data_IF_578642147584
#
_entry.id   IF_578642147584
#
_cell.length_a   1.000
_cell.length_b   1.000
_cell.length_c   1.000
_cell.angle_alpha   90.00
_cell.angle_beta   90.00
_cell.angle_gamma   90.00
#
_symmetry.space_group_name_H-M   'P 1'
#
loop_
_entity.id
_entity.type
_entity.pdbx_description
1 polymer ?
#
# COMPACT_ATOMS: atom_id res chain seq x y z
N UNK A 1 -32.02 -58.57 2.48
CA UNK A 1 -31.45 -58.79 4.07
C UNK A 1 -30.21 -57.57 4.38
N UNK A 2 -30.08 -56.55 5.56
CA UNK A 2 -31.13 -56.60 7.11
C UNK A 2 -30.90 -55.34 7.35
N UNK A 3 -32.58 -54.47 7.21
CA UNK A 3 -33.38 -54.44 8.79
C UNK A 3 -32.26 -53.45 9.88
N UNK A 4 -33.21 -52.73 9.83
CA UNK A 4 -32.77 -51.81 11.41
C UNK A 4 -31.86 -50.18 11.54
N UNK A 5 -32.14 -49.11 11.95
CA UNK A 5 -33.16 -48.74 12.40
C UNK A 5 -33.48 -47.18 12.94
N UNK A 6 -34.55 -47.03 12.38
CA UNK A 6 -35.12 -45.37 12.88
C UNK A 6 -35.63 -45.26 14.18
N UNK A 7 -34.50 -45.13 15.57
CA UNK A 7 -34.18 -45.22 17.08
C UNK A 7 -33.16 -44.31 17.29
N UNK A 8 -33.17 -42.94 17.18
CA UNK A 8 -31.77 -42.28 17.49
C UNK A 8 -32.35 -40.92 17.95
N UNK A 9 -33.37 -41.23 18.27
CA UNK A 9 -34.21 -39.86 18.78
C UNK A 9 -34.80 -39.65 20.33
N UNK A 10 -34.37 -41.24 21.28
CA UNK A 10 -34.23 -41.46 22.67
C UNK A 10 -33.60 -41.64 23.42
N UNK A 11 -32.27 -41.72 23.17
CA UNK A 11 -30.59 -41.47 23.80
C UNK A 11 -30.63 -40.02 24.54
N UNK A 12 -30.67 -39.82 26.21
CA UNK A 12 -30.68 -39.08 26.77
C UNK A 12 -29.07 -38.56 26.52
N UNK A 13 -29.25 -37.44 25.61
CA UNK A 13 -27.89 -37.04 25.73
C UNK A 13 -27.11 -36.85 26.56
N UNK A 14 -25.91 -36.99 27.16
CA UNK A 14 -24.68 -36.56 28.59
C UNK A 14 -24.54 -35.37 28.33
N UNK A 15 -24.18 -34.96 29.24
CA UNK A 15 -23.61 -33.38 29.68
C UNK A 15 -22.35 -33.25 28.86
N UNK A 16 -22.04 -34.50 28.83
CA UNK A 16 -20.00 -34.38 28.43
C UNK A 16 -20.80 -34.49 26.52
N UNK A 17 -21.38 -34.88 26.28
CA UNK A 17 -21.64 -35.43 24.63
C UNK A 17 -22.13 -33.91 24.35
N UNK A 18 -23.27 -33.20 25.29
CA UNK A 18 -23.50 -31.78 24.52
C UNK A 18 -22.44 -30.89 24.74
N UNK A 19 -21.58 -31.22 26.11
CA UNK A 19 -20.19 -30.12 25.89
C UNK A 19 -19.13 -29.96 24.42
N UNK A 20 -18.66 -31.49 24.38
CA UNK A 20 -18.15 -32.08 22.91
C UNK A 20 -18.86 -31.56 21.80
N UNK A 21 -20.17 -31.41 21.49
CA UNK A 21 -20.49 -30.88 20.42
C UNK A 21 -20.76 -29.78 20.40
N UNK A 22 -20.84 -28.67 21.40
CA UNK A 22 -20.75 -27.71 21.16
C UNK A 22 -19.42 -27.48 21.53
N UNK A 23 -18.24 -27.79 21.83
CA UNK A 23 -16.89 -27.54 21.41
C UNK A 23 -16.54 -27.81 19.79
N UNK A 24 -16.95 -28.51 19.05
CA UNK A 24 -17.10 -29.13 17.57
C UNK A 24 -17.46 -27.96 16.89
N UNK A 25 -18.90 -27.45 17.46
CA UNK A 25 -19.36 -26.63 16.59
C UNK A 25 -18.47 -24.89 16.29
N UNK A 26 -18.58 -24.90 17.88
CA UNK A 26 -17.60 -23.75 18.48
C UNK A 26 -15.98 -23.45 17.19
N UNK A 27 -15.60 -25.06 17.46
CA UNK A 27 -14.33 -25.04 16.55
C UNK A 27 -14.40 -24.84 14.97
N UNK A 28 -15.74 -25.49 14.55
CA UNK A 28 -16.22 -25.43 12.90
C UNK A 28 -16.52 -23.81 12.72
N UNK A 29 -16.60 -23.29 13.33
CA UNK A 29 -17.27 -21.54 13.10
C UNK A 29 -16.15 -20.59 13.47
N UNK A 30 -15.17 -21.42 14.27
CA UNK A 30 -13.81 -20.79 14.41
C UNK A 30 -12.85 -20.71 12.93
N UNK A 31 -12.70 -22.32 12.61
CA UNK A 31 -11.60 -22.24 11.91
C UNK A 31 -12.41 -21.46 10.64
N UNK A 32 -13.87 -21.76 10.58
CA UNK A 32 -14.14 -20.47 9.07
C UNK A 32 -13.77 -19.46 9.01
N UNK A 33 -13.24 -18.57 10.40
CA UNK A 33 -13.09 -17.19 10.94
C UNK A 33 -12.05 -17.28 10.79
N UNK A 34 -11.26 -18.36 11.44
CA UNK A 34 -10.05 -18.22 11.38
C UNK A 34 -8.68 -18.72 10.38
N UNK A 35 -9.50 -18.77 8.76
CA UNK A 35 -8.33 -18.77 7.85
C UNK A 35 -8.38 -17.08 6.85
N UNK A 36 -8.03 -16.75 7.64
CA UNK A 36 -6.97 -15.46 7.69
C UNK A 36 -5.44 -16.10 8.20
N UNK A 37 -4.80 -16.38 6.69
CA UNK A 37 -3.64 -16.35 6.59
C UNK A 37 -3.04 -16.43 7.64
N UNK A 38 -2.16 -17.42 8.62
CA UNK A 38 -1.43 -16.89 9.76
C UNK A 38 -0.13 -16.13 9.63
N UNK A 39 0.02 -15.86 8.44
CA UNK A 39 1.30 -14.92 7.89
C UNK A 39 1.04 -13.65 7.45
N UNK A 40 -0.47 -13.48 7.61
CA UNK A 40 -0.89 -11.87 7.88
C UNK A 40 -1.03 -11.43 9.44
N UNK A 41 -1.23 -12.46 10.46
CA UNK A 41 -1.07 -11.58 11.80
C UNK A 41 0.22 -11.52 12.15
N UNK A 42 1.52 -12.51 11.45
CA UNK A 42 2.83 -12.52 11.79
C UNK A 42 3.33 -10.99 11.17
N UNK A 43 3.18 -10.90 9.97
CA UNK A 43 3.34 -9.71 9.27
C UNK A 43 2.58 -7.92 10.20
N UNK A 44 1.74 -8.31 10.73
CA UNK A 44 0.90 -7.11 11.40
C UNK A 44 1.96 -6.60 12.77
N UNK A 45 2.15 -7.90 12.98
CA UNK A 45 2.42 -8.12 14.58
C UNK A 45 4.35 -7.23 14.60
N UNK A 46 4.77 -7.80 13.58
CA UNK A 46 5.83 -7.11 13.31
C UNK A 46 5.97 -5.97 12.34
N UNK A 47 4.80 -5.47 12.03
CA UNK A 47 4.89 -4.37 11.58
C UNK A 47 4.41 -3.15 12.66
N UNK A 48 3.98 -3.73 13.86
CA UNK A 48 3.58 -2.70 15.00
C UNK A 48 4.71 -2.69 15.92
N UNK A 49 6.08 -3.78 15.39
CA UNK A 49 7.04 -3.72 16.85
C UNK A 49 7.81 -2.54 16.13
N UNK A 50 8.08 -2.75 14.66
CA UNK A 50 8.89 -1.88 13.69
C UNK A 50 8.66 -0.06 14.03
N UNK A 51 7.37 -0.09 14.59
CA UNK A 51 6.72 1.18 14.66
C UNK A 51 7.37 1.83 16.05
N UNK A 52 6.56 0.74 17.03
CA UNK A 52 7.72 1.14 17.99
C UNK A 52 8.59 1.63 18.99
N UNK A 53 9.55 0.62 18.01
CA UNK A 53 11.20 0.88 17.89
C UNK A 53 11.53 2.36 17.17
N UNK A 54 10.77 2.45 16.13
CA UNK A 54 10.84 3.73 15.49
C UNK A 54 10.52 5.17 16.62
N UNK A 55 9.95 5.22 17.27
CA UNK A 55 9.52 5.97 18.34
C UNK A 55 10.40 6.23 19.33
N UNK A 56 10.59 4.77 19.93
CA UNK A 56 12.09 4.73 20.82
C UNK A 56 13.23 6.01 20.76
N UNK A 57 13.64 5.65 19.24
CA UNK A 57 15.05 5.82 18.36
C UNK A 57 14.37 8.12 18.67
N UNK A 58 13.48 8.35 18.21
CA UNK A 58 13.21 9.89 18.49
C UNK A 58 13.25 10.43 19.60
N UNK A 59 12.71 10.01 20.18
CA UNK A 59 12.65 10.51 21.85
C UNK A 59 13.78 10.58 22.78
N UNK A 60 15.03 9.71 22.07
CA UNK A 60 16.09 10.14 22.92
C UNK A 60 17.47 10.88 22.24
N UNK A 61 16.70 11.73 21.62
CA UNK A 61 17.58 12.37 20.82
C UNK A 61 17.26 14.48 21.10
N UNK A 62 16.56 14.64 22.21
CA UNK A 62 15.80 15.91 22.57
C UNK A 62 17.36 16.29 23.80
N UNK A 63 18.24 15.77 24.40
CA UNK A 63 19.04 16.19 25.47
C UNK A 63 20.02 16.65 25.38
N UNK A 64 20.53 17.20 23.84
CA UNK A 64 21.70 17.89 23.23
C UNK A 64 21.48 19.11 22.69
N UNK A 65 20.71 19.99 23.44
CA UNK A 65 20.73 21.18 23.21
C UNK A 65 20.89 22.25 24.15
N UNK A 66 21.93 22.48 24.85
CA UNK A 66 22.16 23.74 25.60
C UNK A 66 23.52 23.83 25.91
N UNK A 67 23.86 24.90 25.84
CA UNK A 67 25.61 25.57 25.79
C UNK A 67 26.08 25.34 24.73
N UNK A 68 26.13 26.60 24.10
CA UNK A 68 27.54 27.71 24.30
C UNK A 68 27.58 28.97 23.23
N UNK A 69 27.02 30.06 23.99
CA UNK A 69 27.62 31.41 23.55
C UNK A 69 28.65 31.59 24.24
N UNK A 70 29.83 31.79 24.42
CA UNK A 70 30.45 33.46 24.16
C UNK A 70 32.25 33.40 23.52
N UNK A 71 32.42 34.27 22.98
CA UNK A 71 33.50 35.28 23.18
C UNK A 71 35.33 34.21 23.56
N UNK A 72 35.96 34.45 22.25
CA UNK A 72 37.18 35.32 21.87
C UNK A 72 37.55 36.08 23.15
N UNK A 73 38.99 35.14 23.18
CA UNK A 73 40.39 36.05 22.82
C UNK A 73 41.16 35.08 23.58
N UNK A 74 42.82 34.03 22.88
CA UNK A 74 43.89 34.09 23.52
C UNK A 74 44.26 32.99 22.68
N UNK A 75 44.68 33.50 21.29
CA UNK A 75 45.26 32.68 19.96
C UNK A 75 47.13 32.62 20.80
N UNK A 76 47.64 32.03 20.19
CA UNK A 76 49.03 31.48 20.34
C UNK A 76 49.41 29.89 21.24
N UNK A 77 48.72 30.26 22.30
CA UNK A 77 48.84 28.30 23.32
C UNK A 77 47.48 27.24 23.11
N UNK A 78 46.83 27.32 21.80
CA UNK A 78 45.95 26.32 21.27
C UNK A 78 46.42 25.37 20.39
N UNK A 79 47.09 25.99 19.61
CA UNK A 79 47.93 24.99 18.32
C UNK A 79 48.38 23.75 18.73
N UNK A 80 49.43 23.69 19.91
CA UNK A 80 50.32 22.86 19.94
C UNK A 80 49.39 21.65 21.08
N UNK A 81 48.62 21.92 21.61
CA UNK A 81 47.41 21.37 22.69
C UNK A 81 46.08 20.63 21.61
N UNK A 82 45.65 21.39 20.66
CA UNK A 82 45.27 21.14 19.80
C UNK A 82 44.83 19.83 18.53
N UNK A 83 46.79 20.26 18.21
CA UNK A 83 47.58 19.02 17.49
C UNK A 83 47.82 17.69 18.22
N UNK A 84 48.19 17.84 19.93
CA UNK A 84 48.17 16.43 20.73
C UNK A 84 46.75 15.72 21.00
N UNK A 85 45.50 16.51 20.78
CA UNK A 85 44.21 15.78 21.01
C UNK A 85 43.83 15.45 19.48
N UNK A 86 44.02 15.92 18.47
CA UNK A 86 43.73 15.20 17.28
C UNK A 86 44.60 14.17 17.07
N UNK A 87 45.87 13.48 17.77
CA UNK A 87 46.29 12.52 17.77
C UNK A 87 45.55 11.65 18.65
N UNK A 88 44.45 11.19 18.27
CA UNK A 88 43.40 10.21 18.69
C UNK A 88 44.07 8.84 18.67
N UNK A 89 44.60 7.82 19.15
CA UNK A 89 45.06 6.06 19.08
C UNK A 89 43.77 5.63 18.11
N UNK A 90 44.02 5.41 16.56
CA UNK A 90 43.13 4.76 15.65
C UNK A 90 42.63 5.89 14.37
N UNK A 91 43.07 7.65 14.68
CA UNK A 91 42.83 8.41 13.76
C UNK A 91 43.41 9.28 13.25
N UNK A 92 44.46 9.52 11.95
CA UNK A 92 45.22 10.51 11.57
C UNK A 92 44.63 10.90 10.48
N UNK A 93 44.03 12.03 10.95
CA UNK A 93 43.58 12.72 9.63
C UNK A 93 44.78 13.55 8.78
N UNK A 94 45.28 12.69 7.70
CA UNK A 94 46.23 13.50 6.89
C UNK A 94 45.38 14.20 5.63
N UNK A 95 45.30 15.77 5.40
CA UNK A 95 44.54 16.16 3.81
C UNK A 95 43.20 16.87 4.57
N UNK A 96 44.11 18.40 4.42
CA UNK A 96 42.80 19.61 3.96
C UNK A 96 42.21 19.08 2.58
N UNK A 97 41.59 18.57 2.25
CA UNK A 97 40.64 17.92 1.67
C UNK A 97 39.42 18.34 1.79
N UNK A 98 39.57 20.36 1.55
CA UNK A 98 38.48 21.31 1.90
C UNK A 98 36.72 21.01 1.23
N UNK A 99 36.30 19.69 1.26
CA UNK A 99 34.75 19.34 0.69
C UNK A 99 34.17 18.74 1.77
N UNK A 100 34.26 18.88 2.66
CA UNK A 100 33.39 18.74 3.78
C UNK A 100 32.92 19.86 4.04
N UNK A 101 31.60 20.38 3.26
CA UNK A 101 30.27 21.27 4.19
C UNK A 101 29.41 20.14 4.44
N UNK A 102 29.04 20.17 6.07
CA UNK A 102 28.53 19.32 6.97
C UNK A 102 27.27 18.84 6.25
N UNK A 103 26.91 19.26 5.14
CA UNK A 103 25.41 18.93 4.42
C UNK A 103 25.52 18.06 3.80
N UNK A 104 25.03 16.55 4.00
CA UNK A 104 25.31 15.28 2.88
C UNK A 104 24.37 16.14 1.46
N UNK A 105 25.56 15.95 0.98
CA UNK A 105 25.13 16.73 -0.89
C UNK A 105 23.98 15.40 -0.95
N UNK A 106 22.89 15.84 -1.53
CA UNK A 106 22.02 15.31 -2.23
C UNK A 106 22.14 14.63 -3.54
N UNK A 107 21.96 13.04 -3.72
CA UNK A 107 22.53 12.30 -4.85
C UNK A 107 21.46 13.05 -6.38
N UNK A 108 21.95 12.88 -7.17
CA UNK A 108 21.45 13.39 -8.57
C UNK A 108 20.56 12.98 -9.10
N UNK A 109 19.72 13.59 -9.93
CA UNK A 109 18.63 12.94 -10.19
C UNK A 109 19.70 11.45 -11.33
N UNK A 110 18.50 10.92 -11.72
CA UNK A 110 19.33 9.82 -12.54
C UNK A 110 19.40 10.26 -13.74
N UNK A 111 18.27 11.12 -14.88
CA UNK A 111 18.91 11.59 -15.66
C UNK A 111 20.12 12.81 -15.96
N UNK A 112 20.22 13.50 -14.67
CA UNK A 112 21.20 13.93 -14.52
C UNK A 112 22.73 13.50 -14.81
N UNK A 113 22.54 12.20 -13.91
CA UNK A 113 23.83 11.35 -14.41
C UNK A 113 23.98 10.79 -15.52
N UNK A 114 22.57 10.53 -16.75
CA UNK A 114 22.98 9.88 -17.48
C UNK A 114 23.56 10.96 -18.34
N UNK A 115 23.45 12.64 -18.70
CA UNK A 115 24.12 13.82 -19.58
C UNK A 115 24.97 13.94 -18.64
N UNK A 116 25.74 13.19 -18.14
CA UNK A 116 26.91 13.48 -17.22
C UNK A 116 27.54 12.33 -17.70
N UNK A 117 27.52 11.21 -17.89
CA UNK A 117 28.00 9.63 -18.17
C UNK A 117 27.75 9.73 -19.85
N UNK A 118 26.99 10.61 -20.58
CA UNK A 118 26.88 10.81 -22.18
C UNK A 118 28.08 11.81 -22.38
N UNK A 119 28.28 13.06 -21.55
CA UNK A 119 29.33 13.36 -21.95
C UNK A 119 30.77 12.91 -21.77
N UNK A 120 30.72 12.20 -20.29
CA UNK A 120 31.74 11.51 -20.24
C UNK A 120 32.26 10.48 -21.94
N UNK A 121 31.42 9.74 -21.75
CA UNK A 121 31.65 8.95 -23.30
C UNK A 121 31.84 9.40 -24.34
N UNK A 122 31.61 10.77 -24.59
CA UNK A 122 31.78 11.81 -25.72
C UNK A 122 33.57 12.40 -25.55
N UNK A 123 33.62 12.56 -24.37
CA UNK A 123 34.96 13.09 -24.38
C UNK A 123 36.08 12.35 -24.00
N UNK A 124 35.25 10.98 -24.01
CA UNK A 124 36.43 9.56 -24.21
C UNK A 124 36.56 9.30 -25.85
N UNK A 125 36.13 9.89 -26.66
CA UNK A 125 36.02 9.63 -27.75
C UNK A 125 36.96 10.15 -28.58
N UNK A 126 37.85 11.63 -28.27
CA UNK A 126 38.51 12.23 -28.48
C UNK A 126 39.84 11.52 -28.58
N UNK A 127 40.65 11.43 -30.01
CA UNK A 127 41.94 10.46 -29.57
C UNK A 127 42.71 11.63 -28.75
N UNK A 128 43.25 12.79 -28.90
CA UNK A 128 44.04 13.21 -28.16
C UNK A 128 44.11 13.09 -26.44
N UNK A 129 43.34 13.60 -26.45
CA UNK A 129 42.62 14.02 -24.74
C UNK A 129 41.94 12.57 -24.52
N UNK A 130 41.42 12.03 -25.00
CA UNK A 130 40.10 11.22 -24.77
C UNK A 130 41.06 10.35 -23.60
N UNK A 131 42.20 9.65 -24.54
CA UNK A 131 42.96 8.73 -23.26
C UNK A 131 43.52 9.42 -21.91
N UNK A 132 43.78 10.32 -21.48
CA UNK A 132 44.18 11.17 -20.88
C UNK A 132 42.82 11.56 -19.77
N UNK A 133 41.52 11.27 -20.42
CA UNK A 133 40.66 11.90 -19.61
C UNK A 133 39.92 10.14 -19.60
N UNK A 134 39.84 9.78 -19.98
CA UNK A 134 39.77 8.04 -19.64
C UNK A 134 40.58 7.32 -18.67
N UNK A 135 41.89 7.67 -18.33
CA UNK A 135 43.00 7.04 -17.25
C UNK A 135 42.82 8.03 -16.21
N UNK A 136 42.84 9.44 -16.06
CA UNK A 136 42.20 10.20 -14.64
C UNK A 136 40.61 10.08 -14.08
N UNK A 137 39.40 9.49 -15.23
CA UNK A 137 38.37 9.16 -14.92
C UNK A 137 38.34 7.78 -13.95
N UNK A 138 39.23 6.91 -14.57
CA UNK A 138 39.51 5.45 -14.31
C UNK A 138 40.14 5.30 -12.55
N UNK A 139 40.90 5.93 -12.69
CA UNK A 139 41.65 6.23 -11.32
C UNK A 139 40.79 6.99 -10.33
N UNK A 140 39.96 8.31 -10.89
CA UNK A 140 38.86 8.82 -9.88
C UNK A 140 37.68 7.87 -8.99
N UNK A 141 37.65 7.08 -10.05
CA UNK A 141 36.37 6.33 -10.45
C UNK A 141 37.20 4.92 -9.34
N UNK A 142 38.29 5.03 -9.22
CA UNK A 142 39.02 3.13 -8.21
C UNK A 142 39.23 3.85 -6.85
N UNK A 143 39.29 5.30 -6.55
CA UNK A 143 39.75 5.71 -5.47
C UNK A 143 38.52 6.14 -4.67
N UNK A 144 37.21 6.49 -5.74
CA UNK A 144 35.85 7.14 -5.31
C UNK A 144 35.65 5.04 -4.81
N UNK A 145 35.52 4.52 -5.02
CA UNK A 145 34.77 2.83 -5.23
C UNK A 145 35.76 2.54 -4.00
N UNK A 146 36.57 2.42 -3.90
CA UNK A 146 37.68 1.85 -2.94
C UNK A 146 37.10 2.57 -1.36
N UNK A 147 36.92 4.49 -1.34
CA UNK A 147 36.52 4.97 -0.38
C UNK A 147 34.69 4.52 -0.13
N UNK A 148 34.25 3.16 -0.74
CA UNK A 148 32.52 2.84 -0.51
C UNK A 148 32.08 3.99 -1.32
N UNK A 149 32.53 4.71 -2.14
CA UNK A 149 30.90 5.51 -3.01
C UNK A 149 30.50 4.48 -4.08
N UNK A 150 29.62 4.21 -4.32
CA UNK A 150 28.37 3.73 -5.45
C UNK A 150 28.81 4.52 -6.40
N UNK A 151 29.49 4.19 -7.54
CA UNK A 151 29.77 5.21 -8.68
C UNK A 151 28.44 4.33 -10.00
N UNK A 152 27.67 4.99 -10.68
CA UNK A 152 27.22 5.00 -11.93
C UNK A 152 27.41 5.65 -13.27
N UNK A 153 28.35 4.98 -14.33
CA UNK A 153 28.87 5.87 -14.96
C UNK A 153 28.32 5.39 -16.33
N UNK A 154 27.69 4.06 -16.34
CA UNK A 154 27.15 3.65 -17.90
C UNK A 154 25.72 4.05 -18.19
N UNK A 155 25.69 5.01 -19.33
CA UNK A 155 24.78 5.28 -19.84
C UNK A 155 23.36 4.47 -20.07
N UNK A 156 23.71 3.08 -20.71
CA UNK A 156 22.48 2.06 -21.09
C UNK A 156 22.02 1.72 -19.98
N UNK A 157 22.80 1.42 -18.75
CA UNK A 157 22.17 0.87 -17.80
C UNK A 157 21.33 2.04 -17.02
N UNK A 158 21.88 3.50 -16.91
CA UNK A 158 21.13 4.34 -16.37
C UNK A 158 19.76 4.57 -17.39
N UNK A 159 19.96 4.60 -18.20
CA UNK A 159 18.38 4.51 -19.70
C UNK A 159 17.77 3.35 -19.33
N UNK A 160 18.03 2.22 -19.10
CA UNK A 160 17.23 1.26 -18.36
C UNK A 160 16.52 0.89 -17.61
N UNK A 161 17.15 2.03 -16.33
CA UNK A 161 16.76 2.02 -15.12
C UNK A 161 15.45 3.05 -15.03
N UNK A 162 15.44 3.85 -15.75
CA UNK A 162 14.85 5.24 -16.22
C UNK A 162 13.70 4.50 -16.64
N UNK A 163 13.79 3.40 -17.67
CA UNK A 163 12.26 2.93 -18.64
C UNK A 163 11.73 2.36 -18.09
N UNK A 164 12.60 1.66 -16.52
CA UNK A 164 11.53 0.58 -15.76
C UNK A 164 11.16 1.58 -14.60
N UNK A 165 11.70 2.64 -14.13
CA UNK A 165 11.08 3.37 -13.21
C UNK A 165 9.60 3.94 -13.67
N UNK A 166 9.27 4.56 -15.42
CA UNK A 166 8.43 5.14 -15.94
C UNK A 166 7.54 3.63 -16.58
N UNK A 167 7.93 2.40 -16.76
CA UNK A 167 6.99 1.41 -16.52
C UNK A 167 6.25 1.46 -14.96
N UNK A 168 7.08 1.30 -14.08
CA UNK A 168 6.23 0.79 -13.12
C UNK A 168 5.34 2.11 -12.43
N UNK A 169 5.94 3.36 -12.92
CA UNK A 169 5.00 4.73 -12.51
C UNK A 169 3.43 3.96 -13.82
N UNK A 170 3.79 4.02 -14.62
CA UNK A 170 2.80 3.76 -15.64
C UNK A 170 1.78 2.07 -15.08
N UNK A 171 2.31 1.89 -15.05
CA UNK A 171 1.21 0.34 -14.25
C UNK A 171 0.91 0.43 -12.67
N UNK A 172 1.61 1.51 -11.98
CA UNK A 172 1.16 2.21 -10.52
C UNK A 172 -0.19 2.89 -10.74
N UNK A 173 -0.39 3.55 -12.12
CA UNK A 173 -1.12 4.84 -12.33
C UNK A 173 -2.84 4.27 -12.89
N UNK A 174 -2.59 2.82 -13.93
CA UNK A 174 -3.68 1.68 -14.72
C UNK A 174 -4.34 1.25 -13.41
N UNK A 175 -3.25 0.67 -12.59
CA UNK A 175 -3.69 -0.40 -11.37
C UNK A 175 -4.60 0.91 -10.62
N UNK A 176 -4.76 1.93 -10.11
CA UNK A 176 -4.61 3.00 -9.39
C UNK A 176 -6.55 3.25 -10.31
N UNK A 177 -6.25 3.56 -11.83
CA UNK A 177 -7.45 3.87 -12.24
C UNK A 177 -8.41 2.44 -12.40
N UNK A 178 -8.06 1.59 -12.29
CA UNK A 178 -8.61 0.29 -12.77
C UNK A 178 -9.53 -0.12 -11.01
N UNK A 179 -8.80 0.69 -9.84
CA UNK A 179 -9.48 0.32 -8.91
C UNK A 179 -10.36 2.01 -8.52
N UNK A 180 -10.44 2.57 -9.19
CA UNK A 180 -11.39 3.90 -9.48
C UNK A 180 -12.85 3.28 -9.73
N UNK A 181 -12.41 2.57 -11.10
CA UNK A 181 -13.07 2.30 -12.09
C UNK A 181 -14.16 1.07 -11.77
N UNK A 182 -13.68 -0.02 -10.69
CA UNK A 182 -14.36 -0.82 -9.81
C UNK A 182 -15.29 -0.32 -8.97
N UNK A 183 -14.44 0.46 -7.95
CA UNK A 183 -15.17 1.56 -7.00
C UNK A 183 -16.67 2.04 -7.57
N UNK A 184 -16.38 2.58 -8.80
CA UNK A 184 -17.31 3.48 -9.32
C UNK A 184 -18.68 2.29 -9.69
N UNK A 185 -18.54 1.26 -10.85
CA UNK A 185 -19.16 0.27 -10.95
C UNK A 185 -19.88 -0.48 -10.09
N UNK A 186 -19.51 -0.59 -8.96
CA UNK A 186 -19.93 -1.14 -7.56
C UNK A 186 -20.74 0.03 -6.96
N UNK A 187 -20.92 0.80 -6.76
CA UNK A 187 -21.85 1.96 -6.45
C UNK A 187 -22.89 2.31 -7.87
N UNK A 188 -22.44 1.84 -8.86
CA UNK A 188 -23.57 2.15 -9.39
C UNK A 188 -24.25 1.41 -10.11
N UNK A 189 -23.75 0.14 -9.67
CA UNK A 189 -25.01 -1.06 -9.95
C UNK A 189 -25.33 -1.30 -8.14
N UNK A 190 -25.12 -0.98 -7.32
CA UNK A 190 -25.84 -0.78 -6.15
C UNK A 190 -26.95 0.19 -5.92
N UNK A 191 -26.57 1.56 -6.88
CA UNK A 191 -27.73 2.30 -6.83
C UNK A 191 -28.72 1.82 -7.62
N UNK A 192 -28.22 1.40 -8.65
CA UNK A 192 -29.12 0.84 -9.95
C UNK A 192 -30.11 -0.37 -9.19
N UNK A 193 -29.74 -1.55 -8.68
CA UNK A 193 -30.27 -2.48 -7.53
C UNK A 193 -30.91 -1.78 -6.78
N UNK A 194 -31.03 -0.92 -6.28
CA UNK A 194 -31.87 0.32 -5.59
C UNK A 194 -32.91 0.77 -6.07
N UNK A 195 -32.99 0.87 -7.20
CA UNK A 195 -33.46 1.97 -8.22
C UNK A 195 -35.02 0.58 -8.32
N UNK A 196 -34.59 -0.16 -8.64
CA UNK A 196 -35.22 -1.28 -9.67
C UNK A 196 -36.02 -1.89 -8.17
N UNK A 197 -35.78 -2.42 -7.13
CA UNK A 197 -35.88 -2.24 -5.77
C UNK A 197 -37.37 -1.60 -5.40
N UNK A 198 -37.17 -0.49 -5.92
CA UNK A 198 -38.16 0.99 -5.49
C UNK A 198 -39.05 0.85 -6.65
N UNK A 199 -38.82 0.97 -7.35
CA UNK A 199 -39.54 0.33 -8.99
C UNK A 199 -40.88 -0.83 -8.56
N UNK A 200 -39.72 -2.04 -8.28
CA UNK A 200 -40.90 -3.23 -8.22
C UNK A 200 -41.49 -2.89 -6.57
N UNK A 201 -41.39 -2.25 -5.92
CA UNK A 201 -42.29 -1.79 -4.72
C UNK A 201 -43.42 -1.08 -5.13
N UNK A 202 -43.13 0.15 -6.22
CA UNK A 202 -44.27 1.08 -6.58
C UNK A 202 -45.04 -0.14 -7.37
N UNK A 203 -44.39 -1.07 -8.13
CA UNK A 203 -45.76 -1.56 -9.03
C UNK A 203 -46.17 -2.96 -8.41
N UNK A 204 -45.89 -3.03 -7.00
CA UNK A 204 -46.43 -4.24 -6.48
C UNK A 204 -47.39 -3.54 -5.84
N UNK A 205 -47.16 -2.14 -5.43
CA UNK A 205 -48.32 -1.52 -4.56
C UNK A 205 -49.68 -1.18 -5.68
N UNK A 206 -49.29 -0.92 -6.94
CA UNK A 206 -50.04 -0.62 -7.87
C UNK A 206 -50.86 -1.87 -8.72
N UNK A 207 -50.13 -2.92 -8.26
CA UNK A 207 -51.13 -4.13 -8.83
C UNK A 207 -52.01 -4.94 -7.79
N UNK A 208 -51.57 -4.35 -5.97
CA UNK A 208 -52.15 -4.83 -5.13
C UNK A 208 -53.65 -4.12 -4.85
N UNK A 209 -53.33 -2.76 -5.54
CA UNK A 209 -54.57 -1.99 -5.61
C UNK A 209 -55.71 -2.37 -6.57
N UNK A 210 -55.21 -2.66 -8.04
CA UNK A 210 -55.59 -3.43 -8.73
C UNK A 210 -56.50 -4.51 -8.48
N UNK A 211 -55.85 -5.38 -7.81
CA UNK A 211 -55.99 -7.07 -7.63
C UNK A 211 -57.26 -6.96 -6.47
N UNK A 212 -57.07 -5.86 -5.52
CA UNK A 212 -58.28 -5.19 -4.72
C UNK A 212 -59.75 -4.78 -5.30
N UNK A 213 -59.14 -4.17 -5.98
CA UNK A 213 -60.55 -3.25 -7.05
C UNK A 213 -61.09 -4.82 -7.75
N UNK A 214 -60.76 -5.40 -8.69
CA UNK A 214 -61.04 -6.47 -9.50
C UNK A 214 -61.45 -7.32 -8.28
N UNK A 215 -61.16 -7.97 -7.10
CA UNK A 215 -61.41 -8.90 -5.86
C UNK A 215 -62.74 -8.05 -5.52
N UNK A 216 -62.89 -6.73 -5.46
CA UNK A 216 -64.50 -6.36 -5.13
C UNK A 216 -65.27 -6.20 -6.24
N UNK A 217 -64.69 -5.84 -7.59
CA UNK A 217 -65.52 -6.38 -8.78
C UNK A 217 -66.36 -7.29 -8.59
N UNK A 218 -65.21 -8.80 -8.89
CA UNK A 218 -65.85 -10.15 -8.74
C UNK A 218 -66.43 -10.79 -7.40
N UNK A 219 -67.01 -9.83 -6.80
CA UNK A 219 -67.19 -10.70 -5.42
C UNK A 219 -68.74 -11.04 -5.43
N UNK A 220 -69.37 -12.22 -5.23
CA UNK A 220 -70.61 -12.41 -5.62
C UNK A 220 -71.53 -11.59 -4.91
N UNK A 221 -72.38 -10.44 -4.95
CA UNK A 221 -73.35 -9.81 -3.98
C UNK A 221 -74.50 -11.13 -4.13
N UNK A 222 -75.24 -10.37 -3.55
CA UNK A 222 -76.92 -10.73 -2.80
C UNK A 222 -77.43 -11.12 -4.74
N UNK A 223 -77.00 -10.45 -5.68
CA UNK A 223 -77.84 -10.69 -6.57
C UNK A 223 -76.24 -10.59 -8.03
N UNK A 224 -75.58 -11.48 -7.73
CA UNK A 224 -74.54 -11.81 -8.62
C UNK A 224 -73.86 -10.72 -9.63
N UNK A 225 -72.85 -11.36 -10.23
CA UNK A 225 -71.72 -9.99 -11.40
C UNK A 225 -72.81 -9.85 -12.10
N UNK A 226 -73.16 -8.62 -12.08
CA UNK A 226 -73.54 -7.78 -13.18
C UNK A 226 -72.73 -7.55 -14.53
N UNK A 227 -72.84 -8.70 -15.37
CA UNK A 227 -72.35 -8.25 -16.67
C UNK A 227 -73.43 -7.72 -17.73
N UNK A 228 -73.34 -6.40 -17.60
CA UNK A 228 -74.08 -5.89 -18.72
C UNK A 228 -73.96 -4.58 -18.58
N UNK A 229 -73.68 -3.89 -19.95
CA UNK A 229 -73.43 -2.42 -20.36
C UNK A 229 -74.74 -1.63 -20.80
N UNK A 230 -74.86 -1.36 -20.19
CA UNK A 230 -76.39 -0.24 -20.07
C UNK A 230 -76.05 0.71 -20.95
N UNK A 231 -75.78 1.18 -21.99
CA UNK A 231 -75.83 1.84 -23.59
C UNK A 231 -75.78 1.23 -24.39
N UNK A 232 -76.86 0.71 -25.16
CA UNK A 232 -76.67 0.51 -26.35
C UNK A 232 -77.55 1.58 -26.87
N UNK A 233 -76.76 2.91 -27.66
CA UNK A 233 -77.03 4.02 -28.19
C UNK A 233 -77.86 3.11 -29.60
N UNK A 234 -79.35 3.04 -29.82
CA UNK A 234 -79.65 3.47 -31.31
C UNK A 234 -80.45 4.52 -30.98
N UNK A 235 -80.90 5.38 -32.31
CA UNK A 235 -81.72 6.63 -32.34
C UNK A 235 -80.55 7.91 -32.57
#
# INVERSE_FOLDING_TARGET
MVCGSEDEESRSVTYEELRQRLRRKIEAMSSARNNSNPEKHDKEKDRLEHRERKRKRLAGSEDVRKLKEDKFTDNVQKDTTEAAKELTFGHVKLGDDDDQSGKKKRKLSKVKELERARKLEEAKKDPEKGEVIAKKHSWKAATSRAAGIKIHDDPKLLDKSLKKEKKTHENSADKWKDRIETQRKKVTEKQQKRADNIKDRKEQKRERKIAKREKKLLRPGFEGCKDQPLNGAKA
#
